data_IF_546377684939
#
_entry.id   IF_546377684939
#
_cell.length_a   1.000
_cell.length_b   1.000
_cell.length_c   1.000
_cell.angle_alpha   90.00
_cell.angle_beta   90.00
_cell.angle_gamma   90.00
#
_symmetry.space_group_name_H-M   'P 1'
#
loop_
_entity.id
_entity.type
_entity.pdbx_description
1 polymer ?
#
# COMPACT_ATOMS: atom_id res chain seq x y z
N UNK A 1 0.03 -18.66 -53.85
CA UNK A 1 1.00 -18.72 -53.14
C UNK A 1 2.21 -17.98 -53.89
N UNK A 2 3.01 -17.23 -52.83
CA UNK A 2 3.76 -16.60 -53.44
C UNK A 2 5.07 -17.57 -53.02
N UNK A 3 6.05 -18.05 -54.46
CA UNK A 3 7.61 -18.96 -54.20
C UNK A 3 8.17 -18.06 -53.12
N UNK A 4 8.88 -18.86 -52.10
CA UNK A 4 9.68 -17.79 -51.00
C UNK A 4 10.84 -18.23 -51.84
N UNK A 5 12.03 -17.34 -51.85
CA UNK A 5 13.44 -17.07 -52.51
C UNK A 5 14.04 -18.09 -51.73
N UNK A 6 15.26 -18.86 -52.38
CA UNK A 6 16.66 -19.09 -51.18
C UNK A 6 16.98 -18.25 -50.28
N UNK A 7 16.90 -18.88 -49.02
CA UNK A 7 17.63 -17.98 -48.25
C UNK A 7 17.10 -19.12 -46.76
N UNK A 8 17.47 -18.44 -45.83
CA UNK A 8 16.88 -18.62 -44.03
C UNK A 8 15.88 -17.92 -43.51
N UNK A 9 14.85 -18.57 -43.33
CA UNK A 9 13.74 -17.91 -42.74
C UNK A 9 13.71 -18.56 -41.21
N UNK A 10 12.34 -17.67 -40.68
CA UNK A 10 12.08 -18.43 -38.80
C UNK A 10 10.77 -18.52 -39.41
N UNK A 11 10.07 -19.44 -38.65
CA UNK A 11 8.96 -19.95 -38.95
C UNK A 11 8.46 -19.44 -37.38
N UNK A 12 7.28 -18.71 -37.15
CA UNK A 12 7.15 -18.51 -36.21
C UNK A 12 5.40 -19.15 -35.51
N UNK A 13 5.13 -20.00 -35.06
CA UNK A 13 3.44 -20.39 -35.14
C UNK A 13 3.03 -19.94 -33.69
N UNK A 14 1.97 -18.91 -33.48
CA UNK A 14 1.52 -18.54 -32.34
C UNK A 14 0.18 -18.39 -32.63
N UNK A 15 -0.92 -18.66 -31.16
CA UNK A 15 -2.00 -18.97 -31.32
C UNK A 15 -2.45 -18.25 -29.87
N UNK A 16 -3.94 -17.92 -29.87
CA UNK A 16 -4.04 -17.61 -28.46
C UNK A 16 -4.12 -19.03 -27.60
N UNK A 17 -3.76 -19.02 -26.19
CA UNK A 17 -3.96 -20.33 -25.62
C UNK A 17 -3.27 -21.47 -25.89
N UNK A 18 -1.77 -21.00 -26.82
CA UNK A 18 -1.01 -21.98 -27.26
C UNK A 18 0.44 -21.47 -27.20
N UNK A 19 1.88 -22.40 -26.68
CA UNK A 19 2.58 -21.56 -26.41
C UNK A 19 3.37 -21.61 -27.77
N UNK A 20 4.04 -20.37 -27.92
CA UNK A 20 5.04 -19.82 -29.39
C UNK A 20 5.78 -20.70 -29.57
N UNK A 21 5.84 -21.52 -30.81
CA UNK A 21 7.00 -22.21 -31.29
C UNK A 21 7.60 -21.59 -32.29
N UNK A 22 8.66 -21.56 -32.39
CA UNK A 22 10.23 -21.06 -33.57
C UNK A 22 10.88 -22.03 -34.25
N UNK A 23 10.52 -22.14 -35.65
CA UNK A 23 11.24 -23.53 -36.35
C UNK A 23 12.05 -22.45 -37.91
N UNK A 24 13.99 -22.65 -37.23
CA UNK A 24 14.50 -22.28 -38.02
C UNK A 24 14.98 -22.91 -39.10
N UNK A 25 14.16 -22.31 -40.78
CA UNK A 25 14.73 -23.13 -41.93
C UNK A 25 15.89 -22.35 -42.43
N UNK A 26 17.02 -22.92 -42.34
CA UNK A 26 18.38 -23.03 -43.11
C UNK A 26 18.55 -23.77 -43.96
N UNK A 27 18.92 -22.49 -45.03
CA UNK A 27 19.32 -23.33 -46.54
C UNK A 27 18.05 -23.49 -47.51
N UNK A 28 16.65 -23.15 -47.00
CA UNK A 28 15.87 -23.29 -47.54
C UNK A 28 16.17 -22.77 -48.87
N UNK A 29 15.89 -24.44 -50.28
CA UNK A 29 16.47 -24.50 -51.58
C UNK A 29 15.12 -24.16 -52.81
N UNK A 30 14.26 -25.34 -51.85
CA UNK A 30 12.73 -26.04 -52.80
C UNK A 30 11.53 -25.76 -51.94
N UNK A 31 10.80 -26.77 -52.10
CA UNK A 31 9.39 -26.99 -50.97
C UNK A 31 9.80 -28.21 -49.78
N UNK A 32 10.06 -27.53 -49.10
CA UNK A 32 10.05 -28.36 -47.31
C UNK A 32 8.80 -28.66 -47.06
N UNK A 33 8.36 -29.92 -46.47
CA UNK A 33 7.61 -30.30 -45.69
C UNK A 33 7.83 -30.72 -44.57
N UNK A 34 7.38 -29.47 -43.63
CA UNK A 34 7.64 -29.57 -42.26
C UNK A 34 7.09 -30.76 -41.29
N UNK A 35 6.02 -31.42 -42.27
CA UNK A 35 5.12 -32.70 -40.95
C UNK A 35 4.13 -31.75 -40.33
N UNK A 36 4.09 -32.75 -39.51
CA UNK A 36 3.13 -32.48 -38.02
C UNK A 36 4.20 -31.66 -37.56
N UNK A 37 3.25 -30.23 -37.09
CA UNK A 37 3.97 -29.81 -35.77
C UNK A 37 3.08 -29.79 -34.95
N UNK A 38 3.10 -30.23 -33.42
CA UNK A 38 2.80 -29.95 -32.14
C UNK A 38 2.92 -29.01 -31.44
N UNK A 39 1.94 -28.03 -30.89
CA UNK A 39 2.02 -26.93 -30.53
C UNK A 39 1.45 -27.54 -29.00
N UNK A 40 2.22 -27.11 -27.85
CA UNK A 40 1.81 -27.51 -26.56
C UNK A 40 0.45 -26.61 -25.99
N UNK A 41 -0.53 -26.76 -25.45
CA UNK A 41 -1.22 -25.47 -24.89
C UNK A 41 -0.38 -24.41 -24.03
N UNK A 42 -0.46 -23.36 -23.74
CA UNK A 42 -0.03 -22.61 -23.08
C UNK A 42 -0.99 -22.90 -22.03
N UNK A 43 -0.72 -23.46 -20.80
CA UNK A 43 -1.65 -22.80 -19.66
C UNK A 43 -1.64 -21.14 -19.03
N UNK A 44 -2.48 -20.70 -19.60
CA UNK A 44 -2.31 -18.95 -19.15
C UNK A 44 -3.02 -19.35 -17.72
N UNK A 45 -1.58 -19.44 -17.01
CA UNK A 45 -1.95 -19.31 -15.73
C UNK A 45 -2.38 -17.77 -15.13
N UNK A 46 -3.69 -17.75 -15.42
CA UNK A 46 -4.15 -16.33 -15.15
C UNK A 46 -3.64 -16.63 -13.30
N UNK A 47 -2.91 -15.50 -13.59
CA UNK A 47 -2.34 -15.44 -11.74
C UNK A 47 -3.78 -14.96 -11.50
N UNK A 48 -4.36 -15.79 -10.38
CA UNK A 48 -5.45 -15.49 -9.77
C UNK A 48 -5.35 -14.14 -9.56
N UNK A 49 -6.14 -12.85 -9.96
CA UNK A 49 -6.04 -11.59 -9.36
C UNK A 49 -7.41 -11.89 -8.23
N UNK A 50 -6.86 -12.81 -7.51
CA UNK A 50 -7.69 -12.38 -5.76
C UNK A 50 -7.36 -10.87 -5.76
N UNK A 51 -8.79 -10.41 -6.08
CA UNK A 51 -9.36 -9.29 -6.10
C UNK A 51 -9.39 -9.36 -3.80
N UNK A 52 -8.76 -9.10 -3.01
CA UNK A 52 -8.88 -9.04 -1.83
C UNK A 52 -8.96 -7.94 -1.75
N UNK A 53 -10.21 -8.00 -1.51
CA UNK A 53 -11.69 -6.74 -0.86
C UNK A 53 -10.64 -6.82 0.35
N UNK A 54 -10.68 -5.94 1.18
CA UNK A 54 -10.23 -5.37 2.28
C UNK A 54 -11.30 -5.56 3.41
N UNK A 55 -11.26 -6.83 3.70
CA UNK A 55 -13.03 -6.91 4.30
C UNK A 55 -13.03 -6.07 5.28
N UNK A 56 -13.87 -5.35 5.30
CA UNK A 56 -14.43 -4.32 5.81
C UNK A 56 -15.51 -5.21 7.25
N UNK A 57 -15.65 -4.80 8.54
CA UNK A 57 -16.08 -5.56 9.23
C UNK A 57 -17.03 -4.22 9.83
N UNK A 58 -18.25 -3.98 9.55
CA UNK A 58 -19.30 -2.79 9.66
C UNK A 58 -19.73 -3.58 11.39
N UNK A 59 -19.54 -2.86 12.08
CA UNK A 59 -20.06 -2.41 13.68
C UNK A 59 -20.92 -1.63 13.66
N UNK A 60 -21.45 -1.42 14.77
CA UNK A 60 -22.56 -0.26 14.94
C UNK A 60 -21.84 0.74 15.50
N UNK A 61 -20.64 1.04 15.99
CA UNK A 61 -19.80 2.35 16.01
C UNK A 61 -18.72 2.20 15.53
N UNK A 62 -18.25 1.45 14.82
CA UNK A 62 -16.90 1.62 13.96
C UNK A 62 -17.02 0.07 12.68
N UNK A 63 -15.82 0.85 11.91
CA UNK A 63 -15.80 -0.09 10.95
C UNK A 63 -14.54 -0.91 10.97
N UNK A 64 -14.30 -1.97 10.94
CA UNK A 64 -13.25 -2.47 11.17
C UNK A 64 -12.49 -3.12 10.13
N UNK A 65 -11.04 -2.10 9.54
CA UNK A 65 -10.83 -2.77 8.50
C UNK A 65 -9.03 -3.17 8.56
N UNK A 66 -9.16 -4.72 7.66
CA UNK A 66 -8.26 -5.60 8.11
C UNK A 66 -7.43 -5.28 6.73
N UNK A 67 -6.18 -4.65 6.46
CA UNK A 67 -5.08 -4.32 6.06
C UNK A 67 -4.77 -5.58 5.10
N UNK A 68 -4.83 -5.62 3.50
CA UNK A 68 -4.12 -6.48 2.94
C UNK A 68 -2.46 -7.01 2.96
N UNK A 69 -2.03 -8.08 2.81
CA UNK A 69 -0.97 -7.78 2.55
C UNK A 69 0.29 -7.34 1.83
N UNK A 70 -0.41 -7.23 0.81
CA UNK A 70 -0.02 -6.30 -0.17
C UNK A 70 0.27 -4.40 0.15
N UNK A 71 -1.10 -3.94 0.88
CA UNK A 71 -1.25 -2.77 1.25
C UNK A 71 0.14 -2.52 2.08
N UNK A 72 -0.03 -3.37 3.18
CA UNK A 72 1.18 -3.53 4.81
C UNK A 72 2.67 -2.90 3.69
N UNK A 73 2.74 -3.96 2.96
CA UNK A 73 3.89 -4.23 2.18
C UNK A 73 4.04 -2.62 1.39
N UNK A 74 3.57 -2.47 0.63
CA UNK A 74 3.63 -1.27 -0.63
C UNK A 74 3.40 -0.31 0.36
N UNK A 75 3.19 0.11 1.49
CA UNK A 75 3.25 1.10 2.33
C UNK A 75 4.43 1.71 2.86
N UNK A 76 4.50 2.98 3.00
CA UNK A 76 5.67 3.00 3.71
C UNK A 76 5.92 3.65 5.09
N UNK A 77 4.45 3.92 5.75
CA UNK A 77 4.54 4.83 7.10
C UNK A 77 2.39 4.32 7.03
N UNK A 78 2.08 4.89 8.73
CA UNK A 78 1.04 4.58 8.92
C UNK A 78 -0.32 5.39 8.18
N UNK A 79 0.50 6.81 7.39
CA UNK A 79 -0.51 7.50 6.53
C UNK A 79 -0.87 7.24 5.47
N UNK A 80 0.58 6.74 4.26
CA UNK A 80 0.39 6.17 3.38
C UNK A 80 -0.70 4.84 3.22
N UNK A 81 -0.86 4.32 4.01
CA UNK A 81 -1.38 3.37 4.84
C UNK A 81 -2.71 3.59 4.53
N UNK A 82 -2.92 4.84 5.26
CA UNK A 82 -4.47 4.97 5.71
C UNK A 82 -4.87 5.41 4.05
N UNK A 83 -4.34 6.17 3.39
CA UNK A 83 -4.32 6.42 2.17
C UNK A 83 -4.60 5.37 1.03
N UNK A 84 -4.30 4.20 1.00
CA UNK A 84 -4.40 3.24 0.59
C UNK A 84 -5.52 2.22 0.41
N UNK A 85 -5.70 2.76 1.69
CA UNK A 85 -7.24 2.22 2.22
C UNK A 85 -8.85 2.94 1.87
N UNK A 86 -8.63 3.85 1.38
CA UNK A 86 -9.51 5.14 0.88
C UNK A 86 -10.80 5.34 1.85
N UNK A 87 -10.56 5.40 2.92
CA UNK A 87 -11.46 5.40 4.11
C UNK A 87 -12.37 6.38 3.54
N UNK A 88 -14.01 5.74 3.52
CA UNK A 88 -14.89 6.68 3.27
C UNK A 88 -14.99 8.01 4.06
N UNK A 89 -15.21 9.44 3.77
CA UNK A 89 -14.99 10.71 4.24
C UNK A 89 -13.98 11.00 4.34
N UNK A 90 -13.07 10.41 4.46
CA UNK A 90 -11.14 10.81 4.57
C UNK A 90 -10.84 11.29 3.26
N UNK A 91 -10.21 11.88 3.92
CA UNK A 91 -9.03 13.04 2.69
C UNK A 91 -7.56 12.71 3.44
N UNK A 92 -6.73 11.99 2.34
CA UNK A 92 -5.53 11.92 2.86
C UNK A 92 -4.53 13.14 1.82
N UNK A 93 -3.95 13.93 2.36
CA UNK A 93 -2.52 14.60 2.44
C UNK A 93 -1.50 13.69 2.31
N UNK A 94 -0.78 13.26 1.35
CA UNK A 94 0.57 12.57 2.09
C UNK A 94 2.00 14.25 1.86
N UNK A 95 1.34 14.72 1.09
CA UNK A 95 2.49 16.27 0.39
C UNK A 95 2.49 16.83 2.06
N UNK A 96 1.20 17.24 2.57
CA UNK A 96 0.96 18.51 3.58
C UNK A 96 0.98 17.74 4.80
N UNK A 97 0.65 16.08 4.85
CA UNK A 97 1.13 15.23 6.00
C UNK A 97 -0.30 15.58 6.47
N UNK A 98 -1.22 16.48 5.87
CA UNK A 98 -2.78 16.12 7.04
C UNK A 98 -3.91 15.00 6.38
N UNK A 99 -4.91 14.99 7.54
CA UNK A 99 -5.93 14.14 7.19
C UNK A 99 -7.19 14.87 7.91
N UNK A 100 -8.05 14.89 6.83
CA UNK A 100 -9.36 15.88 6.98
C UNK A 100 -10.19 14.83 6.17
N UNK A 101 -11.40 15.40 7.40
CA UNK A 101 -13.01 14.30 7.01
C UNK A 101 -13.83 15.44 6.49
N UNK A 102 -14.76 14.83 5.47
CA UNK A 102 -15.50 15.54 4.87
C UNK A 102 -16.70 16.05 5.89
N UNK A 103 -17.12 15.17 7.09
CA UNK A 103 -17.84 16.03 8.09
C UNK A 103 -17.00 17.35 8.52
N UNK A 104 -17.34 18.00 9.43
CA UNK A 104 -17.10 19.45 10.16
C UNK A 104 -16.50 18.92 11.48
N UNK A 105 -15.36 19.69 11.52
CA UNK A 105 -14.38 19.02 12.95
C UNK A 105 -12.91 18.10 12.31
N UNK A 106 -12.42 18.03 13.11
CA UNK A 106 -11.10 17.46 13.49
C UNK A 106 -10.94 15.60 13.32
N UNK A 107 -9.92 15.07 12.52
CA UNK A 107 -10.19 13.91 12.89
C UNK A 107 -8.82 13.61 14.10
N UNK A 108 -9.47 12.39 14.73
CA UNK A 108 -8.66 12.47 15.80
C UNK A 108 -7.83 10.71 15.30
N UNK A 109 -6.78 11.07 15.50
CA UNK A 109 -5.62 9.49 15.19
C UNK A 109 -5.59 9.03 16.84
N UNK A 110 -5.40 7.54 16.68
CA UNK A 110 -5.06 6.50 18.28
C UNK A 110 -4.08 5.90 17.48
N UNK A 111 -3.46 5.17 18.29
CA UNK A 111 -2.48 4.04 18.27
C UNK A 111 -2.82 3.07 19.22
N UNK A 112 -3.47 2.05 19.38
CA UNK A 112 -4.10 1.15 20.56
C UNK A 112 -4.99 1.69 22.03
N UNK A 113 -5.94 2.56 21.00
CA UNK A 113 -6.69 3.28 22.08
C UNK A 113 -5.89 4.72 22.28
N UNK A 114 -5.04 4.78 23.01
CA UNK A 114 -4.24 6.16 22.95
C UNK A 114 -4.23 7.21 21.95
N UNK A 115 -4.90 8.62 22.14
CA UNK A 115 -4.63 9.42 21.53
C UNK A 115 -2.98 9.96 21.03
N UNK A 116 -3.06 10.54 19.65
CA UNK A 116 -1.67 10.04 18.97
C UNK A 116 -1.67 11.36 17.89
N UNK A 117 -0.33 12.09 17.95
CA UNK A 117 -0.36 13.08 16.82
C UNK A 117 0.04 12.40 15.66
N UNK A 118 0.14 13.13 14.22
CA UNK A 118 0.51 12.52 12.90
C UNK A 118 1.59 12.30 12.77
N UNK A 119 3.06 12.98 13.68
CA UNK A 119 3.92 12.32 13.46
C UNK A 119 4.27 11.15 14.24
N UNK A 120 3.70 10.44 14.97
CA UNK A 120 3.34 8.90 15.64
C UNK A 120 2.76 7.94 14.28
N UNK A 121 2.02 8.99 13.79
CA UNK A 121 1.53 7.82 12.83
C UNK A 121 2.58 7.80 11.50
N UNK A 122 3.35 8.84 11.13
CA UNK A 122 4.42 8.89 10.09
C UNK A 122 5.27 7.58 10.16
N UNK A 123 5.88 7.44 12.00
CA UNK A 123 7.13 6.99 12.31
C UNK A 123 6.33 5.71 12.47
N UNK A 124 5.22 5.12 12.27
CA UNK A 124 4.31 3.40 12.44
C UNK A 124 5.02 2.88 11.39
N UNK A 125 5.31 1.67 11.72
CA UNK A 125 5.27 0.52 10.65
C UNK A 125 4.01 -0.54 10.66
N UNK A 126 3.92 -0.21 8.82
CA UNK A 126 2.97 -0.68 8.25
C UNK A 126 2.96 -2.23 8.68
N UNK A 127 3.86 -3.07 8.72
CA UNK A 127 3.93 -4.44 8.92
C UNK A 127 3.02 -4.49 10.61
N UNK A 128 3.42 -3.78 11.30
CA UNK A 128 2.73 -3.40 12.63
C UNK A 128 1.54 -3.58 12.59
N UNK A 129 0.63 -2.86 11.74
CA UNK A 129 -0.73 -3.18 11.92
C UNK A 129 -1.47 -4.42 11.67
N UNK A 130 -2.20 -4.17 13.06
CA UNK A 130 -3.25 -5.76 12.87
C UNK A 130 -4.79 -5.22 11.88
N UNK A 131 -4.94 -3.99 12.36
CA UNK A 131 -6.02 -3.75 12.09
C UNK A 131 -6.46 -1.75 12.03
N UNK A 132 -7.14 -1.43 11.44
CA UNK A 132 -7.78 -0.06 11.76
C UNK A 132 -9.04 0.14 11.77
N UNK A 133 -9.52 0.72 13.16
CA UNK A 133 -10.87 1.00 13.47
C UNK A 133 -11.29 2.38 13.33
N UNK A 134 -12.01 2.48 12.40
CA UNK A 134 -12.54 3.47 11.95
C UNK A 134 -14.30 3.99 12.06
N UNK A 135 -14.15 5.12 12.83
CA UNK A 135 -15.49 5.61 13.80
C UNK A 135 -15.65 6.84 12.77
N UNK A 136 -16.85 6.75 12.10
CA UNK A 136 -17.25 7.79 10.93
C UNK A 136 -18.50 9.18 11.70
N UNK A 137 -18.69 8.32 12.35
CA UNK A 137 -19.54 9.27 14.02
C UNK A 137 -19.17 8.58 15.02
N UNK A 138 -18.29 9.46 15.89
CA UNK A 138 -17.74 8.84 17.09
C UNK A 138 -18.62 9.18 18.28
N UNK A 139 -19.54 10.32 18.11
CA UNK A 139 -20.42 10.89 19.31
C UNK A 139 -19.49 11.43 20.43
N UNK A 140 -19.82 11.25 21.37
CA UNK A 140 -19.54 12.91 22.21
C UNK A 140 -18.23 11.48 23.23
N UNK A 141 -17.54 10.13 23.00
CA UNK A 141 -17.03 9.27 23.62
C UNK A 141 -15.52 9.70 23.23
N UNK A 142 -15.45 10.68 21.96
CA UNK A 142 -13.95 11.34 21.82
C UNK A 142 -13.80 12.57 21.72
N UNK A 143 -15.13 13.62 22.26
CA UNK A 143 -15.10 14.44 22.53
C UNK A 143 -15.70 15.40 21.53
N UNK A 144 -16.08 16.78 21.55
CA UNK A 144 -17.86 17.50 20.85
C UNK A 144 -16.65 17.27 19.75
N UNK A 145 -15.93 17.74 19.13
CA UNK A 145 -15.35 18.21 17.84
C UNK A 145 -15.02 17.24 17.27
N UNK A 146 -14.75 15.75 17.02
CA UNK A 146 -14.25 15.11 16.50
C UNK A 146 -15.20 14.48 15.58
N UNK A 147 -14.86 15.03 14.34
CA UNK A 147 -15.58 14.53 12.73
C UNK A 147 -15.31 13.15 12.61
N UNK A 148 -13.90 12.34 12.97
CA UNK A 148 -13.99 11.26 12.75
C UNK A 148 -13.05 11.07 14.33
N UNK A 149 -13.00 9.26 13.68
CA UNK A 149 -11.45 8.73 14.69
C UNK A 149 -10.73 7.61 14.08
N UNK A 150 -9.56 7.63 13.75
CA UNK A 150 -9.28 6.27 13.30
C UNK A 150 -8.21 5.78 14.33
N UNK A 151 -8.44 4.64 14.73
CA UNK A 151 -6.84 3.65 15.71
C UNK A 151 -6.43 2.48 14.91
N UNK A 152 -5.43 3.35 14.83
CA UNK A 152 -4.35 1.82 14.71
C UNK A 152 -4.14 0.69 15.67
N UNK A 153 -4.97 -0.05 15.40
CA UNK A 153 -4.54 -1.62 16.25
C UNK A 153 -3.37 -2.48 16.13
N UNK A 154 -1.59 -1.90 16.65
CA UNK A 154 -0.43 -2.53 16.15
C UNK A 154 -0.28 -3.40 17.08
N UNK A 155 0.71 -4.20 16.80
CA UNK A 155 1.24 -5.53 17.69
C UNK A 155 2.00 -4.44 18.51
N UNK A 156 2.15 -5.06 19.68
CA UNK A 156 2.84 -4.08 21.04
C UNK A 156 4.52 -5.00 20.86
N UNK A 157 5.41 -5.05 20.15
CA UNK A 157 6.63 -4.70 20.38
C UNK A 157 6.89 -5.11 21.90
N UNK A 158 7.33 -5.58 22.58
CA UNK A 158 7.65 -5.59 23.85
C UNK A 158 8.95 -5.40 24.40
N UNK A 159 9.96 -4.92 23.18
CA UNK A 159 11.19 -4.20 23.88
C UNK A 159 11.10 -3.54 22.29
N UNK A 160 11.51 -2.75 21.57
CA UNK A 160 12.37 -1.51 20.94
C UNK A 160 12.06 -0.32 20.94
N UNK A 161 12.58 0.31 19.96
CA UNK A 161 12.55 2.10 19.70
C UNK A 161 12.82 2.19 18.64
N UNK A 162 12.17 3.49 18.26
CA UNK A 162 12.40 4.48 16.98
C UNK A 162 12.59 5.60 17.08
N UNK A 163 13.90 6.42 16.26
CA UNK A 163 14.19 7.56 16.28
C UNK A 163 13.79 8.33 14.98
N UNK A 164 12.89 9.86 14.88
CA UNK A 164 12.44 10.18 13.28
C UNK A 164 12.82 11.38 13.73
N UNK A 165 13.51 12.04 12.22
CA UNK A 165 14.01 13.43 11.94
C UNK A 165 12.93 13.53 10.56
N UNK A 166 12.20 14.52 11.02
CA UNK A 166 11.08 15.47 9.98
C UNK A 166 11.97 16.65 9.82
N UNK A 167 12.12 17.25 8.69
CA UNK A 167 12.94 18.38 7.96
C UNK A 167 12.40 18.64 6.99
N UNK A 168 11.20 20.03 6.73
CA UNK A 168 10.82 20.36 5.98
C UNK A 168 11.12 22.13 5.61
N UNK A 169 11.79 22.47 4.53
CA UNK A 169 12.16 23.57 4.57
C UNK A 169 11.48 24.51 2.68
N UNK A 170 11.30 25.64 3.18
CA UNK A 170 10.45 26.28 2.41
C UNK A 170 11.65 26.89 1.43
N UNK A 171 12.04 27.27 0.33
CA UNK A 171 12.93 27.66 -0.50
C UNK A 171 12.59 29.27 -0.50
N UNK A 172 11.37 29.20 -0.30
CA UNK A 172 10.78 30.87 -0.87
C UNK A 172 11.09 31.66 0.52
N UNK A 173 11.27 31.54 1.88
CA UNK A 173 10.95 32.02 3.01
C UNK A 173 12.00 31.80 3.72
N UNK A 174 13.28 30.95 3.25
CA UNK A 174 14.31 30.33 4.16
C UNK A 174 14.12 29.82 5.79
N UNK A 175 12.78 29.81 6.00
CA UNK A 175 11.93 28.98 7.36
C UNK A 175 11.79 27.64 6.64
N UNK A 176 12.21 26.80 7.47
CA UNK A 176 12.03 25.24 7.99
C UNK A 176 11.67 25.06 9.59
N UNK A 177 10.90 23.88 9.41
CA UNK A 177 10.58 23.34 10.52
C UNK A 177 11.63 21.99 10.97
N UNK A 178 11.84 21.81 11.66
CA UNK A 178 12.62 20.54 12.24
C UNK A 178 11.97 20.05 12.95
N UNK A 179 11.77 18.40 13.17
CA UNK A 179 10.95 17.62 14.21
C UNK A 179 12.07 16.55 14.57
N UNK A 180 12.02 16.27 15.81
CA UNK A 180 12.91 14.74 16.31
C UNK A 180 11.79 14.32 17.24
N UNK A 181 11.79 12.87 16.97
CA UNK A 181 11.02 12.39 17.38
C UNK A 181 11.89 11.04 18.12
N UNK A 182 11.81 10.79 19.32
CA UNK A 182 12.29 9.44 19.83
C UNK A 182 11.14 8.46 20.67
N UNK A 183 11.47 7.31 20.79
CA UNK A 183 10.17 6.35 21.15
C UNK A 183 10.82 5.18 21.67
N UNK A 184 10.80 5.09 22.98
CA UNK A 184 11.48 3.67 23.70
C UNK A 184 10.64 2.72 24.05
N UNK A 185 10.08 1.56 24.23
CA UNK A 185 8.98 0.82 25.06
C UNK A 185 10.04 -0.67 25.28
N UNK A 186 9.74 -0.59 26.43
CA UNK A 186 10.26 -2.01 27.17
C UNK A 186 9.58 -2.53 28.19
N UNK A 187 8.65 -3.76 27.53
CA UNK A 187 8.06 -4.78 28.30
C UNK A 187 6.44 -3.40 28.77
N UNK A 188 5.96 -3.26 29.48
CA UNK A 188 5.36 -2.04 29.72
C UNK A 188 5.38 -1.26 30.25
N UNK A 189 6.31 -0.04 29.73
CA UNK A 189 6.78 1.11 29.92
C UNK A 189 6.77 1.95 28.41
N UNK A 190 6.15 3.09 28.29
CA UNK A 190 6.69 3.57 26.71
C UNK A 190 7.29 4.89 27.12
N UNK A 191 8.62 5.45 26.64
CA UNK A 191 8.95 6.85 27.12
C UNK A 191 8.97 7.11 25.21
N UNK A 192 8.46 8.46 25.02
CA UNK A 192 8.76 9.15 24.47
C UNK A 192 8.86 11.04 24.60
N UNK A 193 9.97 10.89 23.58
CA UNK A 193 10.62 12.83 23.15
C UNK A 193 10.75 13.19 22.14
N UNK A 194 9.36 14.23 22.17
CA UNK A 194 9.14 14.82 20.78
C UNK A 194 9.97 16.44 20.90
N UNK A 195 10.80 16.85 19.87
CA UNK A 195 11.15 18.04 19.61
C UNK A 195 10.69 18.67 18.89
N UNK A 196 10.44 20.13 18.56
CA UNK A 196 9.77 20.78 17.64
C UNK A 196 10.81 22.16 17.10
N UNK A 197 11.18 22.59 16.45
CA UNK A 197 11.30 23.55 16.15
C UNK A 197 11.20 23.97 14.77
N UNK A 198 10.10 25.34 14.55
CA UNK A 198 9.78 26.37 14.39
C UNK A 198 9.30 28.15 13.67
#
# INVERSE_FOLDING_TARGET
>A
MNNLQKGNYQLRISGLGYQTQQINLNDFTTTLDLGSISIDSAAIALEEVTITANPVINQPDRKIILPSARQLKTSTNGLSLLQRLQLSRIQVDPIRQTITSSNQGDVQLRINGAKVEIQEILALQPEDVIRIEYHDEPGLRYGDNAAAVIDYIVRRHQTGGYVGFDTSTSVNTLLGNNNATAKINHKNSEWGINYHEG
#
